data_IF_558377507084
#
_entry.id   IF_558377507084
#
_cell.length_a   1.000
_cell.length_b   1.000
_cell.length_c   1.000
_cell.angle_alpha   90.00
_cell.angle_beta   90.00
_cell.angle_gamma   90.00
#
_symmetry.space_group_name_H-M   'P 1'
#
loop_
_entity.id
_entity.type
_entity.pdbx_description
1 polymer ?
#
# COMPACT_ATOMS: atom_id res chain seq x y z
N UNK A 1 18.17 30.27 -21.24
CA UNK A 1 17.95 28.78 -21.44
C UNK A 1 16.29 28.00 -20.46
N UNK A 2 15.95 27.63 -21.31
CA UNK A 2 14.47 27.13 -20.15
C UNK A 2 14.52 25.69 -19.53
N UNK A 3 14.77 26.33 -18.52
CA UNK A 3 14.89 25.14 -17.31
C UNK A 3 13.97 23.66 -17.02
N UNK A 4 12.66 23.86 -17.21
CA UNK A 4 11.55 23.41 -17.48
C UNK A 4 11.78 21.94 -18.71
N UNK A 5 12.13 22.27 -19.62
CA UNK A 5 12.65 22.02 -21.29
C UNK A 5 13.90 20.79 -20.65
N UNK A 6 14.84 21.75 -20.11
CA UNK A 6 15.56 20.96 -20.38
C UNK A 6 15.79 19.67 -19.27
N UNK A 7 14.77 19.36 -18.08
CA UNK A 7 14.73 18.88 -17.38
C UNK A 7 13.67 17.73 -17.56
N UNK A 8 12.58 18.02 -18.42
CA UNK A 8 12.00 16.86 -19.14
C UNK A 8 13.00 16.30 -20.24
N UNK A 9 13.95 16.82 -20.86
CA UNK A 9 15.08 16.10 -21.23
C UNK A 9 15.98 15.23 -20.88
N UNK A 10 16.12 15.91 -19.13
CA UNK A 10 17.20 15.28 -18.79
C UNK A 10 16.28 13.64 -18.41
N UNK A 11 15.09 13.48 -17.77
CA UNK A 11 14.52 12.71 -17.63
C UNK A 11 14.28 11.72 -18.54
N UNK A 12 14.13 11.97 -20.03
CA UNK A 12 13.54 11.13 -21.40
C UNK A 12 14.98 10.45 -21.55
N UNK A 13 16.14 11.43 -21.09
CA UNK A 13 17.92 10.90 -20.88
C UNK A 13 17.80 9.34 -20.70
N UNK A 14 17.17 9.36 -19.01
CA UNK A 14 17.47 8.53 -18.77
C UNK A 14 16.49 7.48 -18.45
N UNK A 15 15.38 7.77 -18.65
CA UNK A 15 14.66 6.84 -19.34
C UNK A 15 14.25 5.71 -20.10
N UNK A 16 15.42 6.05 -21.52
CA UNK A 16 15.44 5.87 -23.13
C UNK A 16 16.90 5.12 -22.80
N UNK A 17 17.78 5.84 -21.61
CA UNK A 17 19.11 5.05 -21.66
C UNK A 17 19.87 5.27 -22.25
N UNK A 18 19.82 6.54 -23.30
CA UNK A 18 20.25 6.89 -24.31
C UNK A 18 19.96 8.44 -24.68
N UNK A 19 20.85 9.25 -25.14
CA UNK A 19 20.61 10.23 -25.97
C UNK A 19 19.70 10.31 -27.53
N UNK A 20 20.32 9.43 -28.25
CA UNK A 20 19.50 8.55 -29.82
C UNK A 20 17.86 8.38 -29.27
N UNK A 21 18.03 7.41 -28.28
CA UNK A 21 16.33 7.19 -27.84
C UNK A 21 15.66 8.31 -27.50
N UNK A 22 16.05 9.16 -26.56
CA UNK A 22 15.42 10.63 -25.97
C UNK A 22 15.00 11.09 -27.18
N UNK A 23 15.50 11.45 -28.02
CA UNK A 23 15.54 12.75 -28.97
C UNK A 23 14.14 11.90 -29.94
N UNK A 24 14.34 10.54 -30.23
CA UNK A 24 13.80 9.53 -30.70
C UNK A 24 12.08 10.21 -30.02
N UNK A 25 12.06 9.71 -28.92
CA UNK A 25 10.74 10.52 -28.33
C UNK A 25 10.37 11.74 -28.09
N UNK A 26 11.27 12.56 -27.83
CA UNK A 26 11.28 14.02 -28.61
C UNK A 26 11.05 14.45 -29.17
N UNK A 27 11.20 13.64 -30.60
CA UNK A 27 10.49 14.62 -31.88
C UNK A 27 11.98 15.51 -31.94
N UNK A 28 12.78 15.49 -31.33
CA UNK A 28 14.34 16.09 -31.42
C UNK A 28 15.35 15.70 -32.07
N UNK A 29 16.64 15.84 -32.05
CA UNK A 29 18.02 15.76 -32.11
C UNK A 29 18.84 15.31 -31.23
N UNK A 30 19.70 14.26 -31.44
CA UNK A 30 20.74 14.00 -30.08
C UNK A 30 21.83 15.00 -29.76
N UNK A 31 22.02 15.72 -30.69
CA UNK A 31 22.92 17.34 -30.47
C UNK A 31 22.06 18.12 -29.68
N UNK A 32 20.76 18.25 -29.88
CA UNK A 32 19.75 19.14 -29.30
C UNK A 32 19.85 18.39 -27.27
N UNK A 33 19.42 17.02 -27.57
CA UNK A 33 19.25 16.19 -25.98
C UNK A 33 20.61 16.43 -25.52
N UNK A 34 22.04 15.95 -26.11
CA UNK A 34 22.86 16.19 -25.19
C UNK A 34 23.32 18.02 -24.56
N UNK A 35 23.44 19.26 -25.85
CA UNK A 35 23.21 20.22 -25.27
C UNK A 35 22.40 20.64 -24.28
N UNK A 36 21.17 20.06 -24.16
CA UNK A 36 20.30 20.57 -22.96
C UNK A 36 20.51 20.05 -21.61
N UNK A 37 21.10 18.67 -21.72
CA UNK A 37 21.47 18.15 -20.48
C UNK A 37 23.05 18.74 -19.93
N UNK A 38 23.60 19.26 -21.23
CA UNK A 38 24.85 20.09 -20.30
C UNK A 38 24.69 21.37 -20.38
N UNK A 39 23.62 22.16 -20.44
CA UNK A 39 23.26 23.32 -20.52
C UNK A 39 22.95 23.16 -18.73
N UNK A 40 22.05 22.03 -18.65
CA UNK A 40 21.30 21.76 -17.40
C UNK A 40 22.46 21.95 -16.30
N UNK A 41 23.81 20.65 -16.40
CA UNK A 41 24.91 20.18 -15.69
C UNK A 41 25.86 22.23 -15.18
N UNK A 42 25.65 22.89 -16.16
CA UNK A 42 26.95 23.98 -16.10
C UNK A 42 25.75 24.81 -15.27
N UNK A 43 24.30 25.03 -15.42
CA UNK A 43 23.19 26.01 -14.85
C UNK A 43 23.47 25.22 -12.84
N UNK A 44 23.78 24.17 -13.01
CA UNK A 44 23.54 23.17 -11.65
C UNK A 44 25.09 23.06 -11.06
N UNK A 45 26.11 23.26 -11.71
CA UNK A 45 27.30 23.59 -11.72
C UNK A 45 27.99 21.89 -10.92
N UNK A 46 27.04 21.17 -11.65
CA UNK A 46 27.14 19.66 -10.85
C UNK A 46 27.23 18.93 -12.03
N UNK A 47 27.58 17.36 -12.21
CA UNK A 47 27.50 16.40 -12.86
C UNK A 47 26.30 15.63 -12.53
N UNK A 48 25.22 15.55 -14.03
CA UNK A 48 23.98 14.44 -13.22
C UNK A 48 24.21 13.13 -13.75
N UNK A 49 25.07 13.00 -14.93
CA UNK A 49 25.80 12.08 -16.04
C UNK A 49 27.13 11.58 -16.06
N UNK A 50 27.22 10.30 -15.60
CA UNK A 50 28.44 9.73 -15.76
C UNK A 50 28.29 9.20 -17.39
N UNK A 51 29.52 9.81 -18.62
CA UNK A 51 29.31 9.77 -19.83
C UNK A 51 30.38 8.78 -19.85
N UNK A 52 29.64 7.62 -20.24
CA UNK A 52 30.96 6.55 -20.91
C UNK A 52 30.57 6.14 -22.15
N UNK A 53 31.39 5.64 -22.87
CA UNK A 53 31.47 5.72 -24.95
C UNK A 53 30.28 4.31 -24.76
N UNK A 54 29.85 3.88 -23.90
CA UNK A 54 28.51 2.46 -23.73
C UNK A 54 27.41 2.73 -22.76
N UNK A 55 27.48 3.56 -21.98
CA UNK A 55 26.17 3.57 -21.41
C UNK A 55 25.95 5.04 -20.73
N UNK A 56 24.69 5.39 -20.26
CA UNK A 56 24.94 6.36 -19.52
C UNK A 56 23.62 5.77 -18.05
N UNK A 57 25.36 6.35 -16.86
CA UNK A 57 24.55 6.31 -15.99
C UNK A 57 24.36 7.66 -15.10
N UNK A 58 23.65 7.10 -13.60
CA UNK A 58 23.37 8.45 -13.27
C UNK A 58 24.59 8.89 -12.00
N UNK A 59 24.87 10.03 -11.51
CA UNK A 59 25.66 10.44 -10.64
C UNK A 59 24.83 10.40 -9.66
N UNK A 60 25.66 10.18 -8.23
CA UNK A 60 24.49 9.99 -6.79
C UNK A 60 23.97 11.69 -6.93
N UNK A 61 24.34 12.84 -7.56
CA UNK A 61 23.78 13.66 -7.31
C UNK A 61 22.39 14.00 -8.20
N UNK A 62 23.01 13.07 -9.68
CA UNK A 62 21.81 12.88 -11.03
C UNK A 62 20.63 12.18 -10.26
N UNK A 63 20.91 11.43 -9.16
CA UNK A 63 19.52 10.20 -9.17
C UNK A 63 19.07 11.71 -8.34
N UNK A 64 19.68 12.12 -7.05
CA UNK A 64 18.27 13.18 -6.19
C UNK A 64 18.21 13.87 -7.18
N UNK A 65 18.46 14.66 -8.58
CA UNK A 65 18.06 15.55 -8.95
C UNK A 65 16.92 14.70 -10.21
N UNK A 66 16.81 13.61 -10.35
CA UNK A 66 16.28 13.05 -11.80
C UNK A 66 14.11 13.11 -10.85
N UNK A 67 14.55 12.29 -9.26
CA UNK A 67 13.35 12.60 -8.83
C UNK A 67 12.37 13.78 -8.53
N UNK A 68 13.56 14.78 -8.07
CA UNK A 68 12.87 16.44 -8.13
C UNK A 68 12.61 16.89 -9.24
N UNK A 69 13.20 17.02 -11.03
CA UNK A 69 12.95 16.91 -12.00
C UNK A 69 11.49 16.27 -12.22
N UNK A 70 10.95 15.35 -11.84
CA UNK A 70 10.27 14.03 -12.01
C UNK A 70 8.93 14.64 -11.22
N UNK A 71 8.84 15.18 -10.03
CA UNK A 71 8.51 16.00 -9.23
C UNK A 71 7.26 17.11 -9.44
N UNK A 72 8.89 18.36 -10.18
CA UNK A 72 8.26 19.17 -10.66
C UNK A 72 7.55 19.28 -12.14
N UNK A 73 8.17 18.13 -12.72
CA UNK A 73 7.65 18.23 -13.79
C UNK A 73 5.93 17.87 -13.79
N UNK A 74 5.55 16.91 -12.99
CA UNK A 74 4.83 16.46 -12.54
C UNK A 74 3.50 17.96 -12.30
N UNK A 75 4.06 18.80 -11.47
CA UNK A 75 3.23 19.91 -10.86
C UNK A 75 3.16 20.40 -12.30
N UNK A 76 4.09 20.93 -13.25
CA UNK A 76 3.72 21.75 -14.21
C UNK A 76 2.52 21.27 -15.04
N UNK A 77 2.41 19.86 -15.28
CA UNK A 77 1.95 19.30 -16.07
C UNK A 77 0.48 19.62 -15.57
N UNK A 78 0.44 19.05 -14.24
CA UNK A 78 -0.64 19.27 -13.20
C UNK A 78 -1.21 20.78 -13.56
N UNK A 79 -0.61 22.06 -13.60
CA UNK A 79 -0.95 23.27 -13.68
C UNK A 79 -1.09 23.74 -14.87
N UNK A 80 -0.65 23.19 -15.75
CA UNK A 80 -1.24 23.46 -17.24
C UNK A 80 -2.57 22.48 -17.59
N UNK A 81 -3.01 21.01 -16.77
CA UNK A 81 -4.11 20.72 -17.07
C UNK A 81 -5.41 21.38 -16.19
N UNK A 82 -5.05 22.09 -15.21
CA UNK A 82 -5.79 22.82 -14.40
C UNK A 82 -6.51 23.86 -15.25
N UNK A 83 -5.21 24.96 -16.02
CA UNK A 83 -5.82 25.99 -16.95
C UNK A 83 -6.45 25.66 -17.72
N UNK A 84 -6.29 24.22 -18.09
CA UNK A 84 -6.96 23.80 -19.70
C UNK A 84 -8.29 23.73 -19.54
N UNK A 85 -8.57 22.36 -18.33
CA UNK A 85 -9.84 22.71 -18.13
C UNK A 85 -10.44 21.76 -16.94
N UNK A 86 -11.29 21.90 -16.44
CA UNK A 86 -12.09 21.19 -15.48
C UNK A 86 -12.15 19.39 -15.41
N UNK A 87 -11.91 19.36 -16.23
CA UNK A 87 -12.04 17.46 -16.93
C UNK A 87 -10.66 16.97 -17.54
N UNK A 88 -9.75 17.19 -16.89
CA UNK A 88 -8.70 16.57 -16.96
C UNK A 88 -8.83 15.33 -17.26
N UNK A 89 -8.49 14.10 -18.16
CA UNK A 89 -8.87 12.53 -18.35
C UNK A 89 -7.71 12.05 -17.31
N UNK A 90 -7.40 11.38 -16.46
CA UNK A 90 -6.37 10.77 -15.61
C UNK A 90 -5.58 9.90 -16.43
N UNK A 91 -4.16 10.19 -16.85
CA UNK A 91 -3.44 9.71 -17.60
C UNK A 91 -1.98 9.98 -16.49
N UNK A 92 -1.00 8.61 -17.18
CA UNK A 92 0.31 8.44 -16.21
C UNK A 92 0.35 7.39 -15.73
N UNK A 93 1.37 7.28 -15.07
CA UNK A 93 2.12 6.39 -13.93
C UNK A 93 1.22 6.93 -12.53
N UNK A 94 0.79 6.39 -11.59
CA UNK A 94 0.25 6.15 -10.43
C UNK A 94 0.94 5.34 -9.20
N UNK A 95 1.99 5.65 -8.58
CA UNK A 95 2.89 5.01 -7.85
C UNK A 95 2.11 4.68 -6.06
N UNK A 96 1.50 3.43 -6.09
CA UNK A 96 0.60 3.39 -5.05
C UNK A 96 1.72 2.29 -4.08
N UNK A 97 1.25 2.34 -2.52
CA UNK A 97 2.15 1.54 -1.58
C UNK A 97 0.58 1.67 -1.25
N UNK A 98 0.55 -0.06 -0.63
CA UNK A 98 -0.41 -0.84 0.43
C UNK A 98 0.32 -1.69 1.12
N UNK A 99 -0.31 -2.01 2.56
CA UNK A 99 0.54 -3.00 3.64
C UNK A 99 0.13 -4.75 2.50
N UNK A 100 0.83 -5.39 3.05
CA UNK A 100 0.82 -6.94 1.91
C UNK A 100 -0.17 -7.16 2.04
N UNK A 101 -0.98 -7.60 2.95
CA UNK A 101 -2.08 -8.80 3.01
C UNK A 101 -3.20 -8.07 2.72
N UNK A 102 -3.54 -6.67 3.16
CA UNK A 102 -4.80 -5.82 2.79
C UNK A 102 -4.53 -5.30 1.23
N UNK A 103 -3.16 -5.05 0.49
CA UNK A 103 -3.28 -4.85 -0.93
C UNK A 103 -3.33 -5.58 -1.42
N UNK A 104 -3.33 -7.08 -1.16
CA UNK A 104 -3.34 -8.35 -1.95
C UNK A 104 -5.14 -8.55 -2.03
N UNK A 105 -5.85 -8.35 -1.20
CA UNK A 105 -7.12 -8.95 -0.99
C UNK A 105 -7.95 -7.79 -1.50
N UNK A 106 -7.85 -6.18 -1.27
CA UNK A 106 -8.40 -5.25 -1.24
C UNK A 106 -7.87 -4.27 -2.86
N UNK A 107 -6.58 -3.91 -2.81
CA UNK A 107 -5.98 -2.93 -3.27
C UNK A 107 -5.85 -4.03 -4.69
N UNK A 108 -5.74 -4.53 -4.95
CA UNK A 108 -5.00 -5.81 -6.68
C UNK A 108 -6.54 -5.47 -7.43
N UNK A 109 -7.63 -6.04 -6.73
CA UNK A 109 -9.23 -6.01 -7.28
C UNK A 109 -9.70 -4.65 -7.35
N UNK A 110 -9.60 -3.56 -6.72
CA UNK A 110 -10.02 -2.10 -7.17
C UNK A 110 -9.06 -1.74 -7.99
N UNK A 111 -7.61 -2.01 -8.31
CA UNK A 111 -7.06 -1.45 -9.57
C UNK A 111 -7.23 -2.01 -10.18
N UNK A 112 -7.56 -3.69 -10.65
CA UNK A 112 -8.57 -4.06 -12.13
C UNK A 112 -9.53 -3.02 -12.28
N UNK A 113 -10.62 -2.62 -11.45
CA UNK A 113 -12.30 -2.03 -11.61
C UNK A 113 -11.57 -0.84 -12.13
N UNK A 114 -10.20 -0.43 -11.54
CA UNK A 114 -10.03 1.50 -11.31
C UNK A 114 -9.67 1.68 -13.22
N UNK A 115 -8.61 0.81 -13.70
CA UNK A 115 -8.17 0.24 -14.95
C UNK A 115 -9.01 0.32 -15.88
N UNK A 116 -10.37 0.05 -15.46
CA UNK A 116 -11.45 -0.57 -16.61
C UNK A 116 -11.70 0.89 -16.98
N UNK A 117 -11.87 1.79 -16.01
CA UNK A 117 -12.03 2.98 -16.26
C UNK A 117 -11.82 4.17 -16.49
N UNK A 118 -10.63 3.99 -15.74
CA UNK A 118 -9.10 4.95 -16.43
C UNK A 118 -7.62 4.37 -17.23
N UNK A 119 -8.05 3.87 -18.57
CA UNK A 119 -7.32 2.72 -19.28
C UNK A 119 -5.83 3.13 -19.17
N UNK A 120 -6.11 4.55 -19.52
CA UNK A 120 -4.45 5.80 -19.56
C UNK A 120 -3.71 5.77 -18.44
N UNK A 121 -4.19 5.50 -17.01
CA UNK A 121 -3.14 5.33 -15.89
C UNK A 121 -2.83 3.77 -15.87
N UNK A 122 -1.03 4.07 -15.83
CA UNK A 122 -0.40 2.79 -15.60
C UNK A 122 -0.08 2.75 -13.70
N UNK A 123 -0.52 1.46 -13.13
CA UNK A 123 -0.50 1.78 -11.62
C UNK A 123 0.56 0.92 -11.57
N UNK A 124 1.42 1.37 -10.61
CA UNK A 124 2.81 0.66 -9.89
C UNK A 124 2.49 0.50 -8.47
N UNK A 125 2.14 -0.93 -7.79
CA UNK A 125 2.06 -1.43 -6.41
C UNK A 125 2.72 -1.72 -5.87
N UNK A 126 3.17 -1.00 -5.13
CA UNK A 126 4.30 -2.15 -3.88
C UNK A 126 3.27 -2.53 -2.94
N UNK A 127 3.76 -3.47 -2.58
CA UNK A 127 3.37 -4.40 -1.25
C UNK A 127 4.64 -4.40 -0.66
N UNK A 128 4.27 -3.82 0.91
CA UNK A 128 5.40 -3.96 2.04
C UNK A 128 4.55 -3.48 3.38
N UNK A 129 5.21 -3.88 4.34
CA UNK A 129 4.81 -3.84 5.84
C UNK A 129 5.66 -2.66 6.65
N UNK A 130 6.30 -2.29 6.06
CA UNK A 130 7.22 -0.31 6.50
C UNK A 130 6.08 0.23 5.35
N UNK A 131 5.76 1.38 6.06
CA UNK A 131 5.08 2.36 5.63
C UNK A 131 6.45 3.64 5.11
N UNK A 132 6.54 3.38 3.78
CA UNK A 132 7.42 4.03 2.94
C UNK A 132 7.18 6.03 3.50
N UNK A 133 8.27 6.50 3.31
CA UNK A 133 8.28 7.86 3.39
C UNK A 133 7.85 8.12 1.81
N UNK A 134 6.53 8.84 1.99
CA UNK A 134 6.38 9.40 0.61
C UNK A 134 6.78 10.18 -0.51
N UNK A 135 7.24 11.12 0.20
CA UNK A 135 8.45 11.82 -0.58
C UNK A 135 9.54 11.57 -1.07
N UNK A 136 10.01 10.77 -0.28
CA UNK A 136 11.70 10.49 -0.70
C UNK A 136 11.30 9.31 -1.42
N UNK A 137 10.57 8.23 -1.03
CA UNK A 137 10.66 6.96 -2.28
C UNK A 137 9.42 7.27 -3.10
N UNK A 138 9.20 8.65 -3.41
CA UNK A 138 8.29 9.09 -4.63
C UNK A 138 6.99 8.25 -4.59
N UNK A 139 6.60 7.46 -3.53
CA UNK A 139 5.12 7.20 -3.64
C UNK A 139 4.27 8.44 -3.69
N UNK A 140 2.90 8.13 -4.84
CA UNK A 140 1.72 8.72 -5.01
C UNK A 140 0.76 8.86 -4.16
N UNK A 141 0.20 8.15 -3.52
CA UNK A 141 -0.59 7.20 -2.35
C UNK A 141 -0.15 6.17 -1.66
N UNK A 142 -0.39 6.16 0.01
CA UNK A 142 0.00 5.00 0.33
C UNK A 142 -1.19 4.72 1.03
N UNK A 143 -1.38 3.63 1.09
CA UNK A 143 -2.72 2.90 2.14
C UNK A 143 -2.44 2.22 3.10
N UNK A 144 -2.50 2.47 4.55
CA UNK A 144 -2.14 2.08 5.60
C UNK A 144 -3.65 1.57 6.68
N UNK A 145 -2.87 0.92 7.39
CA UNK A 145 -3.74 0.12 8.61
C UNK A 145 -2.88 0.97 10.00
N UNK A 146 -3.78 1.42 11.10
CA UNK A 146 -3.55 2.18 11.74
C UNK A 146 -4.60 2.79 12.84
N UNK A 147 -4.12 2.70 13.90
CA UNK A 147 -5.14 2.83 15.49
C UNK A 147 -4.98 4.29 15.73
N UNK A 148 -4.43 4.86 14.95
CA UNK A 148 -4.27 6.56 14.86
C UNK A 148 -3.06 6.75 13.89
N UNK A 149 -3.02 7.92 13.33
CA UNK A 149 -1.94 8.69 12.35
C UNK A 149 -1.07 9.79 13.25
N UNK A 150 0.31 9.54 13.39
CA UNK A 150 1.17 10.47 13.97
C UNK A 150 0.65 11.72 13.21
N UNK A 151 1.49 12.84 13.55
CA UNK A 151 1.00 14.52 13.15
C UNK A 151 2.44 14.67 12.03
N UNK A 152 1.20 14.44 10.82
CA UNK A 152 2.70 14.80 9.49
C UNK A 152 1.74 15.88 8.81
N UNK A 153 2.92 16.10 7.67
CA UNK A 153 2.20 16.72 6.21
C UNK A 153 1.38 16.21 5.43
N UNK A 154 0.89 15.39 5.53
CA UNK A 154 0.40 14.41 4.20
C UNK A 154 -0.62 14.54 5.28
N UNK A 155 -1.60 14.69 3.76
CA UNK A 155 -2.84 13.96 4.04
C UNK A 155 -3.59 13.14 3.70
N UNK A 156 -4.67 12.92 5.19
CA UNK A 156 -5.28 11.42 5.77
C UNK A 156 -6.33 11.79 5.06
N UNK A 157 -6.83 10.40 4.53
CA UNK A 157 -8.63 10.53 3.93
C UNK A 157 -8.56 8.59 4.52
N UNK A 158 -9.87 8.58 5.74
CA UNK A 158 -10.08 7.51 6.04
C UNK A 158 -10.92 6.60 4.82
N UNK A 159 -11.36 5.53 4.91
CA UNK A 159 -11.74 4.51 4.02
C UNK A 159 -12.74 3.74 4.31
N UNK A 160 -12.57 3.31 6.09
CA UNK A 160 -13.20 2.43 6.75
C UNK A 160 -12.27 2.29 8.21
N UNK A 161 -12.59 0.76 8.34
CA UNK A 161 -12.03 0.01 9.13
C UNK A 161 -11.69 -1.56 9.51
N UNK A 162 -11.09 -2.32 9.60
CA UNK A 162 -10.64 -3.83 9.32
C UNK A 162 -10.20 -4.24 10.80
N UNK A 163 -10.98 -5.26 11.19
CA UNK A 163 -10.35 -5.98 12.68
C UNK A 163 -9.76 -7.71 12.48
N UNK A 164 -9.12 -7.86 13.58
CA UNK A 164 -8.69 -9.63 13.36
C UNK A 164 -10.20 -10.57 14.30
N UNK A 165 -9.96 -11.79 14.10
CA UNK A 165 -10.44 -12.55 14.64
C UNK A 165 -9.90 -13.75 15.00
N UNK A 166 -10.18 -14.63 15.98
CA UNK A 166 -9.63 -15.55 16.57
C UNK A 166 -10.05 -16.87 15.53
N UNK A 167 -8.92 -17.51 14.88
CA UNK A 167 -9.26 -18.64 14.03
C UNK A 167 -8.21 -19.98 14.80
N UNK A 168 -8.85 -21.26 14.35
CA UNK A 168 -7.79 -22.75 14.19
C UNK A 168 -8.51 -23.40 13.18
N UNK A 169 -7.55 -24.24 12.88
CA UNK A 169 -8.13 -25.21 12.24
C UNK A 169 -9.01 -26.31 12.59
N UNK A 170 -9.87 -26.78 11.87
CA UNK A 170 -10.83 -28.21 12.41
C UNK A 170 -10.09 -29.16 13.32
N UNK A 171 -8.80 -29.66 12.16
CA UNK A 171 -8.06 -30.79 12.72
C UNK A 171 -6.93 -30.42 13.95
N UNK A 172 -7.10 -29.12 14.36
CA UNK A 172 -6.28 -28.67 15.70
C UNK A 172 -7.27 -28.68 17.07
N UNK A 173 -8.68 -28.04 16.61
CA UNK A 173 -9.65 -28.33 17.48
C UNK A 173 -10.40 -29.36 18.17
N UNK A 174 -10.46 -30.72 16.63
CA UNK A 174 -10.93 -31.86 17.19
C UNK A 174 -9.38 -32.20 18.21
N UNK A 175 -7.76 -32.26 18.13
CA UNK A 175 -7.22 -32.90 19.30
C UNK A 175 -7.41 -31.91 20.60
N UNK A 176 -7.34 -30.34 20.49
CA UNK A 176 -6.84 -29.77 21.26
C UNK A 176 -8.14 -29.06 22.35
N UNK A 177 -9.74 -29.06 21.61
CA UNK A 177 -10.95 -28.92 22.28
C UNK A 177 -10.95 -27.35 21.03
N UNK A 178 -12.07 -26.62 21.84
CA UNK A 178 -12.43 -25.27 21.12
C UNK A 178 -12.59 -24.35 22.33
N UNK A 179 -12.15 -23.27 22.63
CA UNK A 179 -12.05 -22.27 23.23
C UNK A 179 -13.10 -21.68 23.45
N UNK A 180 -14.23 -21.15 24.81
CA UNK A 180 -15.12 -20.95 25.03
C UNK A 180 -15.05 -19.43 25.00
N UNK A 181 -14.30 -18.80 25.78
CA UNK A 181 -13.77 -17.42 26.45
C UNK A 181 -12.52 -17.15 25.88
N UNK A 182 -11.81 -16.21 25.39
CA UNK A 182 -10.54 -15.35 25.88
C UNK A 182 -9.76 -15.73 26.71
N UNK A 183 -10.06 -16.40 27.89
CA UNK A 183 -9.50 -16.61 29.02
C UNK A 183 -9.14 -18.15 28.90
N UNK A 184 -9.59 -18.60 28.05
CA UNK A 184 -9.16 -20.37 27.74
C UNK A 184 -7.95 -20.36 26.61
N UNK A 185 -7.52 -18.77 25.87
CA UNK A 185 -6.85 -19.66 24.98
C UNK A 185 -5.20 -19.82 25.67
N UNK A 186 -4.62 -18.84 26.84
CA UNK A 186 -3.52 -19.36 27.44
C UNK A 186 -3.06 -20.85 27.03
N UNK A 187 -4.30 -21.51 27.20
CA UNK A 187 -4.29 -23.38 27.19
C UNK A 187 -3.73 -23.89 26.19
N UNK A 188 -4.41 -22.93 24.65
CA UNK A 188 -4.16 -23.17 23.66
C UNK A 188 -2.83 -22.72 23.27
N UNK A 189 -1.77 -23.34 21.77
CA UNK A 189 -0.92 -22.69 21.36
C UNK A 189 -1.06 -21.92 20.45
N UNK A 190 -0.78 -20.71 21.20
CA UNK A 190 -1.15 -19.06 20.59
C UNK A 190 0.01 -19.09 19.34
N UNK A 191 -0.21 -18.83 18.13
CA UNK A 191 0.48 -17.94 17.12
C UNK A 191 0.66 -16.67 16.88
N UNK A 192 1.39 -15.92 16.91
CA UNK A 192 1.69 -14.67 17.29
C UNK A 192 2.07 -13.54 16.41
N UNK A 193 1.21 -12.85 16.17
CA UNK A 193 1.70 -11.49 15.11
C UNK A 193 2.90 -10.41 15.26
N UNK A 194 3.50 -10.55 14.52
CA UNK A 194 4.83 -9.37 15.14
C UNK A 194 3.76 -7.88 14.06
N UNK A 195 3.43 -7.32 14.68
CA UNK A 195 3.79 -5.76 13.84
C UNK A 195 4.18 -4.59 15.14
N UNK A 196 4.22 -3.49 14.51
CA UNK A 196 4.21 -2.42 15.11
C UNK A 196 3.41 -1.59 16.06
N UNK A 197 1.81 -1.97 15.77
CA UNK A 197 1.20 -1.43 16.40
C UNK A 197 0.79 -2.28 17.74
N UNK A 198 0.80 -3.88 18.08
CA UNK A 198 0.11 -4.24 18.45
C UNK A 198 1.50 -5.72 19.50
N UNK A 199 1.14 -5.85 20.75
CA UNK A 199 1.81 -6.39 21.49
C UNK A 199 1.59 -8.06 20.87
N UNK A 200 2.93 -8.54 20.63
CA UNK A 200 2.69 -10.31 19.46
C UNK A 200 2.12 -10.86 21.50
N UNK A 201 2.21 -10.37 22.58
CA UNK A 201 2.12 -11.85 23.54
C UNK A 201 0.83 -10.90 24.41
N UNK A 202 0.31 -9.76 23.66
CA UNK A 202 -1.23 -9.24 24.33
C UNK A 202 -2.08 -9.05 23.40
N UNK A 203 -3.21 -10.25 23.54
CA UNK A 203 -4.43 -9.88 23.03
C UNK A 203 -5.21 -9.37 23.41
N UNK A 204 -5.93 -8.25 23.30
CA UNK A 204 -7.24 -7.44 23.26
C UNK A 204 -7.90 -8.08 22.26
N UNK A 205 -9.72 -8.27 23.16
CA UNK A 205 -10.79 -8.26 22.78
C UNK A 205 -11.89 -7.47 23.27
N UNK A 206 -12.23 -7.12 22.12
CA UNK A 206 -13.83 -6.33 22.16
C UNK A 206 -15.14 -7.39 21.88
N UNK A 207 -15.57 -7.70 23.26
CA UNK A 207 -16.58 -8.26 23.55
C UNK A 207 -18.05 -7.77 24.38
N UNK A 208 -18.51 -8.66 24.88
CA UNK A 208 -19.77 -8.08 25.34
C UNK A 208 -20.10 -7.53 26.42
N UNK A 209 -19.16 -7.84 27.31
CA UNK A 209 -18.77 -7.33 28.54
C UNK A 209 -17.41 -6.43 28.50
N UNK A 210 -17.51 -5.62 27.24
CA UNK A 210 -16.31 -4.83 26.99
C UNK A 210 -14.71 -5.31 26.43
N UNK A 211 -13.87 -4.46 27.06
CA UNK A 211 -12.99 -5.21 26.40
C UNK A 211 -11.84 -5.70 27.47
N UNK A 212 -11.21 -6.93 27.05
CA UNK A 212 -10.44 -8.29 27.90
C UNK A 212 -9.16 -8.54 27.05
N UNK A 213 -8.11 -8.07 28.05
CA UNK A 213 -6.62 -8.23 27.50
C UNK A 213 -6.68 -9.74 27.93
N UNK A 214 -5.66 -10.75 27.26
CA UNK A 214 -5.28 -12.05 27.69
C UNK A 214 -3.49 -11.68 27.31
N UNK A 215 -2.99 -12.02 28.19
CA UNK A 215 -1.42 -12.33 28.02
C UNK A 215 -0.88 -13.91 27.49
N UNK A 216 -0.21 -14.01 26.61
CA UNK A 216 0.10 -15.33 25.83
C UNK A 216 1.19 -15.92 26.75
N UNK A 217 1.59 -17.17 26.67
CA UNK A 217 2.96 -17.68 26.67
C UNK A 217 3.99 -17.36 25.58
N UNK A 218 5.47 -17.83 25.97
CA UNK A 218 6.12 -17.70 24.63
C UNK A 218 5.51 -18.42 23.34
N UNK A 219 6.15 -17.68 22.71
CA UNK A 219 5.35 -17.72 20.71
C UNK A 219 5.93 -19.22 20.51
N UNK A 220 5.25 -20.46 19.89
CA UNK A 220 6.13 -21.49 19.26
C UNK A 220 6.21 -21.30 17.52
N UNK A 221 5.76 -19.94 17.32
CA UNK A 221 5.57 -19.43 15.57
C UNK A 221 5.58 -17.62 16.01
N UNK A 222 6.38 -17.06 15.30
CA UNK A 222 6.02 -15.43 15.20
C UNK A 222 5.94 -15.22 13.66
N UNK A 223 5.19 -14.41 13.28
CA UNK A 223 5.29 -14.12 11.38
C UNK A 223 4.81 -12.37 11.84
N UNK A 224 5.30 -11.49 10.43
CA UNK A 224 4.50 -10.21 10.37
C UNK A 224 3.87 -10.43 9.11
N UNK A 225 3.33 -11.68 8.39
CA UNK A 225 2.68 -11.30 7.33
C UNK A 225 0.94 -11.73 7.61
N UNK A 226 -0.02 -11.38 7.79
CA UNK A 226 -1.56 -11.97 7.93
C UNK A 226 -2.20 -13.35 6.90
N UNK A 227 -1.17 -13.50 5.82
CA UNK A 227 -1.20 -14.80 5.20
C UNK A 227 -0.30 -15.79 5.54
N UNK A 228 1.03 -15.36 5.93
CA UNK A 228 1.46 -16.47 6.28
C UNK A 228 0.81 -17.02 7.77
N UNK A 229 0.18 -16.30 8.62
CA UNK A 229 -0.60 -16.43 9.69
C UNK A 229 -1.35 -17.31 9.54
N UNK A 230 -2.21 -16.93 8.07
CA UNK A 230 -3.63 -17.83 8.07
C UNK A 230 -2.94 -19.15 7.34
N UNK A 231 -1.99 -19.37 7.04
CA UNK A 231 -1.50 -20.83 6.52
C UNK A 231 -1.02 -21.34 7.49
N UNK A 232 -0.84 -21.05 8.39
CA UNK A 232 -0.02 -21.83 9.86
C UNK A 232 -0.94 -22.03 10.63
N UNK A 233 -2.03 -21.53 10.62
CA UNK A 233 -3.40 -21.83 11.29
C UNK A 233 -4.19 -22.86 10.54
N UNK A 234 -4.29 -23.11 9.46
CA UNK A 234 -4.81 -23.54 8.94
C UNK A 234 -4.29 -24.96 8.34
N UNK A 235 -2.92 -25.10 8.62
CA UNK A 235 -1.92 -26.17 8.85
C UNK A 235 -1.90 -26.76 10.17
N UNK A 236 -3.06 -25.99 11.20
CA UNK A 236 -2.84 -26.98 12.74
C UNK A 236 -2.08 -26.78 13.58
N UNK A 237 -1.55 -25.61 13.01
CA UNK A 237 -0.05 -25.28 14.33
C UNK A 237 -0.70 -24.70 15.44
N UNK A 238 -1.95 -24.15 15.48
CA UNK A 238 -2.50 -23.24 16.60
C UNK A 238 -3.79 -22.39 16.48
N UNK A 239 -3.60 -21.64 17.16
CA UNK A 239 -4.91 -20.57 17.25
C UNK A 239 -4.01 -19.08 17.05
N UNK A 240 -4.43 -18.54 15.76
CA UNK A 240 -3.94 -17.27 15.40
C UNK A 240 -5.00 -15.91 15.37
N UNK A 241 -4.74 -14.95 15.56
CA UNK A 241 -5.68 -13.50 15.30
C UNK A 241 -5.37 -13.52 13.75
N UNK A 242 -6.35 -13.27 12.88
CA UNK A 242 -6.17 -12.78 11.88
C UNK A 242 -7.28 -12.23 11.17
N UNK A 243 -6.58 -10.79 10.31
CA UNK A 243 -7.54 -9.81 9.61
C UNK A 243 -8.68 -10.65 8.74
N UNK A 244 -9.68 -10.12 9.10
CA UNK A 244 -11.05 -10.75 8.15
C UNK A 244 -10.51 -10.75 6.68
N UNK A 245 -9.74 -10.33 5.96
CA UNK A 245 -9.69 -9.79 4.95
C UNK A 245 -8.16 -11.54 4.47
N UNK A 246 -7.85 -11.46 5.24
CA UNK A 246 -7.18 -12.96 5.32
C UNK A 246 -7.89 -14.06 5.66
N UNK A 247 -8.96 -14.09 6.88
CA UNK A 247 -9.67 -15.24 7.33
C UNK A 247 -10.27 -15.52 6.62
N UNK A 248 -11.58 -14.52 5.78
CA UNK A 248 -12.73 -15.49 4.93
C UNK A 248 -12.53 -15.86 4.05
N UNK A 249 -11.31 -16.58 3.26
CA UNK A 249 -11.15 -17.49 1.89
C UNK A 249 -10.87 -18.87 2.87
N UNK A 250 -10.22 -18.63 4.04
CA UNK A 250 -9.99 -19.84 4.78
C UNK A 250 -11.02 -20.53 5.31
N UNK A 251 -12.28 -19.54 5.70
CA UNK A 251 -13.68 -19.62 6.44
C UNK A 251 -14.39 -20.11 5.81
N UNK A 252 -14.66 -19.98 4.03
CA UNK A 252 -15.73 -20.41 2.91
C UNK A 252 -15.24 -21.82 2.65
N UNK A 253 -13.82 -22.38 2.85
CA UNK A 253 -13.45 -23.46 2.48
C UNK A 253 -13.40 -24.84 3.43
N UNK A 254 -13.91 -23.89 4.87
CA UNK A 254 -13.83 -24.70 5.63
C UNK A 254 -12.36 -25.13 6.64
N UNK A 255 -11.51 -24.40 5.89
CA UNK A 255 -10.05 -24.79 6.57
C UNK A 255 -9.45 -23.73 7.62
N UNK A 256 -10.46 -23.20 7.97
CA UNK A 256 -10.57 -22.44 9.35
C UNK A 256 -11.84 -22.27 9.84
N UNK A 257 -11.96 -22.42 10.88
CA UNK A 257 -13.12 -22.19 12.18
C UNK A 257 -12.73 -20.44 12.84
N UNK A 258 -13.69 -20.02 12.78
CA UNK A 258 -14.13 -18.86 13.86
C UNK A 258 -14.36 -19.23 15.15
N UNK A 259 -13.52 -18.62 15.97
CA UNK A 259 -13.47 -18.91 17.77
C UNK A 259 -14.11 -17.42 17.92
N UNK A 260 -14.63 -17.49 19.26
CA UNK A 260 -15.19 -16.58 19.71
C UNK A 260 -16.50 -15.54 18.81
N UNK A 261 -17.04 -16.05 18.46
CA UNK A 261 -17.58 -15.29 17.54
C UNK A 261 -18.26 -13.77 18.21
N UNK A 262 -18.33 -13.62 19.17
CA UNK A 262 -18.84 -12.55 19.89
C UNK A 262 -18.04 -11.53 20.22
N UNK A 263 -16.19 -12.08 19.79
CA UNK A 263 -15.60 -10.88 19.77
C UNK A 263 -14.83 -10.52 18.77
N UNK A 264 -13.95 -9.35 18.95
CA UNK A 264 -13.09 -8.98 17.99
C UNK A 264 -12.06 -8.41 18.29
N UNK A 265 -10.89 -8.22 17.59
CA UNK A 265 -9.91 -7.90 18.06
C UNK A 265 -8.45 -6.85 17.31
N UNK A 266 -8.65 -6.08 18.03
CA UNK A 266 -7.02 -5.65 16.73
C UNK A 266 -7.67 -5.02 15.91
N UNK A 267 -8.62 -3.94 16.02
CA UNK A 267 -9.51 -2.93 15.15
C UNK A 267 -8.24 -1.73 14.70
N UNK A 268 -8.10 -1.44 13.49
CA UNK A 268 -7.67 -0.35 13.05
C UNK A 268 -8.49 0.07 11.75
N UNK A 269 -8.42 1.82 11.49
CA UNK A 269 -8.81 2.42 10.56
C UNK A 269 -7.84 2.28 9.53
N UNK A 270 -8.42 2.19 8.22
CA UNK A 270 -7.84 1.99 6.65
C UNK A 270 -7.46 3.48 6.59
N UNK A 271 -6.56 4.03 6.42
CA UNK A 271 -6.55 5.18 5.31
C UNK A 271 -5.53 5.36 4.35
N UNK A 272 -5.74 6.67 3.63
CA UNK A 272 -5.29 6.25 2.28
C UNK A 272 -4.57 8.12 2.71
N UNK A 273 -2.67 7.69 2.46
CA UNK A 273 -2.34 9.08 2.79
C UNK A 273 -1.68 9.30 1.63
N UNK A 274 -1.20 10.73 1.13
CA UNK A 274 -0.80 11.27 0.04
C UNK A 274 -0.14 12.73 0.24
N UNK A 275 0.20 13.31 -0.32
CA UNK A 275 1.79 14.56 0.52
C UNK A 275 1.00 15.76 0.20
N UNK A 276 -0.53 16.13 -1.03
CA UNK A 276 -1.35 17.44 -0.67
C UNK A 276 -2.83 17.53 -0.98
N UNK A 277 -3.37 18.17 -0.68
CA UNK A 277 -5.11 18.79 -0.97
C UNK A 277 -5.32 19.65 -2.24
N UNK A 278 -3.85 20.47 -2.38
CA UNK A 278 -4.04 21.12 -2.99
C UNK A 278 -3.01 21.12 -4.61
N UNK A 279 -4.14 21.32 -5.45
CA UNK A 279 -3.32 21.12 -6.95
C UNK A 279 -2.75 19.26 -7.18
N UNK A 280 -4.06 18.57 -6.65
CA UNK A 280 -3.66 17.23 -6.91
C UNK A 280 -3.94 16.64 -7.83
N UNK A 281 -3.03 15.86 -8.64
CA UNK A 281 -3.03 15.23 -9.87
C UNK A 281 -4.48 14.81 -10.12
N UNK A 282 -4.85 14.51 -11.19
CA UNK A 282 -6.03 13.87 -11.68
C UNK A 282 -6.51 12.15 -11.61
N UNK A 283 -5.27 12.03 -11.96
CA UNK A 283 -4.94 10.00 -11.52
C UNK A 283 -5.05 10.22 -9.61
N UNK A 284 -4.13 10.71 -8.89
CA UNK A 284 -4.52 10.88 -7.55
C UNK A 284 -5.63 11.02 -6.83
N UNK A 285 -6.58 12.14 -7.44
CA UNK A 285 -7.95 12.26 -6.94
C UNK A 285 -8.63 11.06 -7.37
N UNK A 286 -8.98 10.77 -8.49
CA UNK A 286 -9.68 9.98 -9.26
C UNK A 286 -9.21 8.53 -8.89
N UNK A 287 -8.04 8.12 -8.52
CA UNK A 287 -8.14 7.05 -7.57
C UNK A 287 -8.72 6.81 -6.27
N UNK A 288 -8.37 8.46 -5.66
CA UNK A 288 -8.77 8.24 -3.89
C UNK A 288 -10.49 8.44 -4.00
N UNK A 289 -11.26 8.98 -4.89
CA UNK A 289 -12.65 9.26 -5.32
C UNK A 289 -13.14 7.60 -5.45
N UNK A 290 -12.12 6.74 -6.11
CA UNK A 290 -12.70 5.13 -6.50
C UNK A 290 -12.51 4.50 -5.44
N UNK A 291 -11.58 4.40 -4.72
CA UNK A 291 -11.25 3.83 -2.99
C UNK A 291 -12.09 3.98 -1.88
N UNK A 292 -12.05 5.48 -2.19
CA UNK A 292 -13.53 5.83 -1.49
C UNK A 292 -14.72 5.41 -1.45
N UNK A 293 -14.96 5.02 -2.66
CA UNK A 293 -16.51 4.84 -2.72
C UNK A 293 -16.46 2.78 -2.55
N UNK A 294 -15.49 2.33 -3.39
CA UNK A 294 -15.30 0.74 -3.71
C UNK A 294 -14.90 0.34 -2.33
N UNK A 295 -13.80 0.78 -1.37
CA UNK A 295 -13.38 -0.11 -0.46
C UNK A 295 -14.94 -0.37 1.25
N UNK A 296 -15.11 0.48 1.22
CA UNK A 296 -16.55 0.50 2.52
C UNK A 296 -17.21 -0.28 1.92
N UNK A 297 -17.52 -0.53 0.62
CA UNK A 297 -18.83 -1.46 0.17
C UNK A 297 -18.35 -2.69 0.26
N UNK A 298 -16.92 -3.01 -0.27
CA UNK A 298 -15.87 -4.45 0.00
C UNK A 298 -16.16 -4.82 1.60
N UNK A 299 -15.96 -3.75 2.09
CA UNK A 299 -15.69 -4.04 3.82
C UNK A 299 -16.59 -4.73 4.37
N UNK A 300 -17.55 -3.85 4.01
CA UNK A 300 -19.37 -4.20 4.44
C UNK A 300 -20.06 -5.51 4.24
N UNK A 301 -19.37 -6.27 3.03
CA UNK A 301 -19.81 -7.29 2.06
C UNK A 301 -18.82 -8.27 3.00
N UNK A 302 -17.38 -8.46 3.26
CA UNK A 302 -17.14 -9.27 4.24
C UNK A 302 -17.16 -9.23 5.44
N UNK A 303 -17.39 -8.46 6.23
CA UNK A 303 -18.55 -8.49 7.36
C UNK A 303 -19.85 -9.11 7.47
N UNK A 304 -20.75 -8.36 6.29
CA UNK A 304 -21.82 -9.54 6.66
C UNK A 304 -21.97 -10.92 6.20
N UNK A 305 -20.68 -11.14 5.18
CA UNK A 305 -20.02 -12.69 5.60
C UNK A 305 -19.59 -13.59 6.44
N UNK A 306 -19.01 -12.51 7.01
CA UNK A 306 -18.51 -12.93 8.56
C UNK A 306 -19.51 -13.42 9.33
N UNK A 307 -20.67 -12.79 9.40
CA UNK A 307 -21.56 -13.13 10.65
C UNK A 307 -22.45 -14.21 9.95
N UNK A 308 -22.46 -15.02 8.98
CA UNK A 308 -22.74 -16.03 8.23
C UNK A 308 -22.60 -17.37 9.18
N UNK A 309 -20.77 -16.93 9.49
CA UNK A 309 -20.14 -18.34 10.05
C UNK A 309 -20.38 -18.24 11.62
N UNK A 310 -20.65 -16.80 12.41
CA UNK A 310 -20.89 -17.16 13.59
C UNK A 310 -22.18 -17.97 14.29
N UNK A 311 -22.89 -18.30 12.93
CA UNK A 311 -24.13 -18.81 13.51
C UNK A 311 -24.27 -20.29 12.98
N UNK A 312 -23.20 -21.18 12.36
CA UNK A 312 -23.31 -22.55 12.24
C UNK A 312 -21.94 -22.86 13.40
#
# INVERSE_FOLDING_TARGET
MDTLQNMRVFVRVVEAGSFTGAAQHLNTTTAYASRAVSDLEAHLRTRLLNRTTRRIALTEAGERYLQRCEQILAYVDQAEAEASDAHARPSGKLKVHAMTSFGQHYVVPAVGRYQERYPDVQIELTLAQRMPDLLDEGFDVSLTLATGLPDSGLVSQRLGSAFSIACASPAYLEKHGVPQTPADLPRHTCLQMVTPVFPPDKWAFDGPNGEETITLGPATFQVNVAEAMAVAVASGMGVGLIPIYSAISGLRSGALVWLLPEYTSQEMNLYALYPSRQYLDAKIRTWIEHLRDELPATLAVDQAELRQFART
#
